data_IF_761155009026
#
_entry.id   IF_761155009026
#
_cell.length_a   1.000
_cell.length_b   1.000
_cell.length_c   1.000
_cell.angle_alpha   90.00
_cell.angle_beta   90.00
_cell.angle_gamma   90.00
#
_symmetry.space_group_name_H-M   'P 1'
#
loop_
_entity.id
_entity.type
_entity.pdbx_description
1 polymer ?
#
# COMPACT_ATOMS: atom_id res chain seq x y z
N UNK A 1 11.93 20.29 9.41
CA UNK A 1 11.46 20.75 10.24
C UNK A 1 10.02 20.77 10.75
N UNK A 2 8.93 20.41 10.00
CA UNK A 2 7.56 20.45 10.60
C UNK A 2 7.46 18.96 11.17
N UNK A 3 8.13 17.96 10.51
CA UNK A 3 7.89 16.90 11.48
C UNK A 3 8.18 16.62 12.89
N UNK A 4 9.64 17.48 13.11
CA UNK A 4 10.40 17.50 14.45
C UNK A 4 9.46 18.13 15.25
N UNK A 5 8.36 19.17 14.81
CA UNK A 5 7.94 20.35 15.69
C UNK A 5 6.57 19.72 16.00
N UNK A 6 6.13 18.51 15.22
CA UNK A 6 5.17 17.20 15.52
C UNK A 6 5.52 16.60 16.96
N UNK A 7 6.46 15.97 17.07
CA UNK A 7 7.69 15.29 17.95
C UNK A 7 7.64 16.25 18.90
N UNK A 8 8.34 17.16 19.13
CA UNK A 8 8.61 17.56 20.15
C UNK A 8 7.49 18.24 20.86
N UNK A 9 6.24 18.41 20.16
CA UNK A 9 4.96 19.38 20.17
C UNK A 9 4.44 18.10 20.98
N UNK A 10 4.57 16.74 20.91
CA UNK A 10 3.72 15.91 21.32
C UNK A 10 4.36 14.95 22.58
N UNK A 11 5.70 15.45 22.76
CA UNK A 11 6.39 15.06 24.07
C UNK A 11 6.63 16.30 25.08
N UNK A 12 6.76 17.31 24.83
CA UNK A 12 6.25 18.63 25.63
C UNK A 12 4.46 18.71 26.48
N UNK A 13 3.73 18.62 25.73
CA UNK A 13 2.65 18.11 25.83
C UNK A 13 2.14 17.19 26.37
N UNK A 14 2.80 16.01 26.16
CA UNK A 14 2.06 14.90 26.67
C UNK A 14 1.20 14.17 25.74
N UNK A 15 0.52 14.56 24.70
CA UNK A 15 -0.33 14.89 23.91
C UNK A 15 -0.57 13.71 22.93
N UNK A 16 -0.89 12.32 22.68
CA UNK A 16 -0.90 11.57 21.60
C UNK A 16 -1.09 12.20 20.42
N UNK A 17 0.11 12.10 19.09
CA UNK A 17 0.11 12.70 18.15
C UNK A 17 0.64 11.37 17.62
N UNK A 18 -0.42 10.65 16.68
CA UNK A 18 0.21 9.48 15.83
C UNK A 18 -0.29 9.41 13.63
N UNK A 19 0.29 8.86 13.23
CA UNK A 19 -0.08 9.19 11.99
C UNK A 19 -0.91 7.45 11.70
N UNK A 20 -2.41 7.67 11.28
CA UNK A 20 -3.07 6.31 11.13
C UNK A 20 -3.12 6.42 9.90
N UNK A 21 -2.23 5.33 8.96
CA UNK A 21 -2.38 5.15 8.03
C UNK A 21 -3.76 3.73 7.51
N UNK A 22 -4.85 4.48 6.38
CA UNK A 22 -6.28 4.13 6.73
C UNK A 22 -6.59 2.30 5.98
N UNK A 23 -5.00 2.50 4.92
CA UNK A 23 -5.44 1.27 4.15
C UNK A 23 -4.95 -0.06 5.15
N UNK A 24 -3.73 0.40 6.06
CA UNK A 24 -3.21 -1.39 6.49
C UNK A 24 -4.51 -1.69 7.92
N UNK A 25 -5.50 -1.16 8.14
CA UNK A 25 -6.79 -1.10 8.95
C UNK A 25 -7.74 -1.97 8.09
N UNK A 26 -7.71 -1.92 6.49
CA UNK A 26 -8.09 -3.14 5.60
C UNK A 26 -8.68 -4.40 6.22
N UNK A 27 -9.35 -4.86 5.84
CA UNK A 27 -9.57 -6.45 6.48
C UNK A 27 -9.31 -7.47 5.30
N UNK A 28 -8.34 -6.89 4.65
CA UNK A 28 -7.21 -8.35 3.55
C UNK A 28 -6.07 -7.85 3.95
N UNK A 29 -5.74 -6.76 4.35
CA UNK A 29 -4.72 -5.97 4.77
C UNK A 29 -4.04 -6.95 6.16
N UNK A 30 -5.08 -6.77 6.72
CA UNK A 30 -4.70 -6.80 8.36
C UNK A 30 -4.90 -8.26 8.46
N UNK A 31 -5.47 -9.17 8.20
CA UNK A 31 -5.49 -10.85 8.07
C UNK A 31 -4.62 -11.30 6.87
N UNK A 32 -3.96 -10.87 6.33
CA UNK A 32 -2.74 -10.99 5.28
C UNK A 32 -1.82 -10.50 6.21
N UNK A 33 -1.47 -9.49 6.98
CA UNK A 33 -0.43 -9.35 7.95
C UNK A 33 -0.46 -10.23 8.96
N UNK A 34 -1.97 -11.02 9.41
CA UNK A 34 -1.65 -11.97 10.42
C UNK A 34 -0.98 -13.08 9.71
N UNK A 35 -1.82 -13.48 8.87
CA UNK A 35 -1.03 -14.57 7.99
C UNK A 35 0.23 -14.42 7.74
N UNK A 36 1.20 -13.66 7.39
CA UNK A 36 2.33 -13.02 6.80
C UNK A 36 3.11 -13.63 8.90
N UNK A 37 2.54 -12.95 9.21
CA UNK A 37 3.26 -13.33 10.97
C UNK A 37 3.35 -14.37 11.30
N UNK A 38 2.22 -15.25 11.02
CA UNK A 38 2.30 -17.14 11.21
C UNK A 38 2.96 -17.78 10.25
N UNK A 39 3.53 -17.17 9.30
CA UNK A 39 4.70 -17.52 8.60
C UNK A 39 3.84 -18.41 7.20
N UNK A 40 2.58 -18.36 7.17
CA UNK A 40 1.93 -18.31 6.34
C UNK A 40 2.43 -18.33 4.73
N UNK A 41 3.29 -17.33 4.61
CA UNK A 41 3.86 -17.31 2.91
C UNK A 41 5.36 -17.44 3.30
N UNK A 42 5.66 -18.22 4.16
CA UNK A 42 7.10 -18.23 4.28
C UNK A 42 8.28 -16.81 4.34
N UNK A 43 9.21 -17.08 4.42
CA UNK A 43 10.34 -15.59 4.09
C UNK A 43 9.40 -14.78 2.97
N UNK A 44 9.22 -13.61 3.46
CA UNK A 44 8.81 -11.91 3.07
C UNK A 44 9.62 -11.47 2.09
N UNK A 45 10.01 -11.55 0.60
CA UNK A 45 10.86 -12.09 -0.27
C UNK A 45 10.58 -9.54 -0.84
N UNK A 46 9.46 -9.64 -1.21
CA UNK A 46 9.17 -8.62 -2.42
C UNK A 46 7.40 -8.15 -1.49
N UNK A 47 7.70 -6.71 -1.93
CA UNK A 47 6.33 -5.99 -1.69
C UNK A 47 5.91 -5.08 -2.85
N UNK A 48 4.20 -4.88 -3.24
CA UNK A 48 4.18 -4.26 -4.13
C UNK A 48 3.29 -2.81 -3.70
N UNK A 49 3.36 -1.83 -3.30
CA UNK A 49 1.64 -1.01 -3.11
C UNK A 49 1.49 0.23 -4.08
N UNK A 50 0.47 0.78 -3.99
CA UNK A 50 0.58 1.78 -4.77
C UNK A 50 -0.67 3.11 -4.19
N UNK A 51 -0.39 4.36 -4.76
CA UNK A 51 -1.47 5.26 -4.86
C UNK A 51 -2.29 5.74 -6.36
N UNK A 52 -2.48 5.10 -6.83
CA UNK A 52 -3.26 5.05 -8.24
C UNK A 52 -5.06 5.83 -8.15
N UNK A 53 -5.00 6.89 -8.49
CA UNK A 53 -6.52 7.48 -8.06
C UNK A 53 -6.33 8.87 -8.85
N UNK A 54 -6.92 8.80 -10.20
CA UNK A 54 -7.27 9.81 -10.38
C UNK A 54 -8.17 10.90 -10.13
N UNK A 55 -7.32 11.88 -10.21
CA UNK A 55 -7.80 12.87 -9.09
C UNK A 55 -8.31 14.27 -9.62
N UNK A 56 -8.81 14.39 -11.25
CA UNK A 56 -8.73 15.32 -11.58
C UNK A 56 -10.11 16.11 -11.54
N UNK A 57 -11.23 15.17 -11.19
CA UNK A 57 -12.40 15.88 -10.42
C UNK A 57 -12.42 16.55 -9.41
N UNK A 58 -11.27 16.68 -8.32
CA UNK A 58 -11.36 17.13 -7.22
C UNK A 58 -10.24 18.02 -6.93
N UNK A 59 -9.57 18.12 -8.23
CA UNK A 59 -8.27 19.01 -8.02
C UNK A 59 -8.34 20.56 -7.44
N UNK A 60 -9.37 21.09 -7.88
CA UNK A 60 -10.17 22.75 -8.18
C UNK A 60 -10.97 22.59 -7.01
N UNK A 61 -11.82 21.67 -6.17
CA UNK A 61 -12.47 21.69 -4.74
C UNK A 61 -12.06 20.92 -3.94
N UNK A 62 -10.87 20.46 -4.25
CA UNK A 62 -10.27 19.69 -2.44
C UNK A 62 -9.75 20.93 -1.61
N UNK A 63 -9.53 21.09 -0.68
CA UNK A 63 -9.52 22.61 0.17
C UNK A 63 -8.00 23.37 -0.34
N UNK A 64 -8.50 24.30 -0.43
CA UNK A 64 -7.52 25.29 -0.94
C UNK A 64 -6.19 24.47 -2.29
N UNK A 65 -6.67 23.33 -2.69
CA UNK A 65 -5.85 22.96 -3.74
C UNK A 65 -4.65 22.80 -3.55
N UNK A 66 -4.43 22.17 -2.09
CA UNK A 66 -3.13 21.94 -1.79
C UNK A 66 -2.81 20.97 -2.14
N UNK A 67 -3.50 19.76 -2.99
CA UNK A 67 -2.81 18.31 -3.98
C UNK A 67 -2.13 18.79 -5.02
N UNK A 68 -3.10 19.84 -6.02
CA UNK A 68 -2.35 20.54 -7.13
C UNK A 68 -1.56 21.31 -7.10
N UNK A 69 -1.09 22.10 -5.99
CA UNK A 69 -0.15 22.97 -5.59
C UNK A 69 1.72 22.40 -5.36
N UNK A 70 0.73 21.32 -4.52
CA UNK A 70 2.07 20.21 -3.85
C UNK A 70 2.57 19.49 -5.36
N UNK A 71 1.74 18.95 -6.05
CA UNK A 71 2.46 18.27 -7.56
C UNK A 71 3.17 19.06 -8.54
N UNK A 72 2.80 20.89 -8.31
CA UNK A 72 3.22 21.36 -8.91
C UNK A 72 4.18 21.87 -8.66
N UNK A 73 4.90 21.21 -7.66
CA UNK A 73 6.02 22.22 -6.81
C UNK A 73 7.34 21.07 -6.16
N UNK A 74 6.60 19.56 -6.31
CA UNK A 74 7.11 18.48 -5.65
C UNK A 74 7.11 17.57 -6.92
N UNK A 75 8.23 16.72 -6.93
CA UNK A 75 8.44 15.92 -7.86
C UNK A 75 9.11 14.16 -6.95
N UNK A 76 8.37 13.47 -7.86
CA UNK A 76 8.56 11.80 -7.18
C UNK A 76 7.28 11.71 -6.68
N UNK A 77 7.32 10.52 -5.74
CA UNK A 77 5.96 10.33 -4.66
C UNK A 77 5.52 11.01 -3.76
N UNK A 78 4.70 11.79 -4.41
CA UNK A 78 3.60 12.96 -2.91
C UNK A 78 3.24 12.41 -2.10
N UNK A 79 2.70 11.16 -2.43
CA UNK A 79 1.64 10.71 -1.40
C UNK A 79 1.99 9.16 -1.40
N UNK A 80 3.51 8.47 -0.61
CA UNK A 80 3.34 6.92 -0.85
C UNK A 80 2.99 6.64 0.51
N UNK A 81 1.75 6.98 1.48
CA UNK A 81 2.03 6.36 2.25
C UNK A 81 0.96 5.20 2.28
N UNK A 82 0.22 5.42 1.63
CA UNK A 82 -1.44 3.76 1.00
C UNK A 82 -0.40 2.63 0.41
N UNK A 83 0.74 3.10 0.08
CA UNK A 83 1.67 1.89 -0.46
C UNK A 83 2.65 1.39 0.54
N UNK A 84 3.60 2.41 0.93
CA UNK A 84 4.63 2.01 1.91
C UNK A 84 3.93 1.54 3.32
N UNK A 85 2.84 1.81 3.86
CA UNK A 85 2.67 1.79 4.70
C UNK A 85 2.42 0.34 5.17
N UNK A 86 1.58 -0.49 4.34
CA UNK A 86 1.08 -1.82 4.32
C UNK A 86 2.86 -2.51 4.22
N UNK A 87 3.56 -2.24 3.62
CA UNK A 87 5.02 -2.98 3.21
C UNK A 87 6.06 -2.71 4.59
N UNK A 88 5.70 -1.71 5.03
CA UNK A 88 6.49 -1.20 6.39
C UNK A 88 5.84 -2.44 7.46
N UNK A 89 4.93 -2.09 7.29
CA UNK A 89 3.96 -3.52 8.30
C UNK A 89 4.97 -5.16 8.04
N UNK A 90 4.45 -5.65 6.76
CA UNK A 90 4.92 -6.90 5.91
C UNK A 90 6.42 -7.01 6.48
N UNK A 91 7.20 -6.43 6.06
CA UNK A 91 8.58 -6.13 6.15
C UNK A 91 9.80 -5.99 7.67
N UNK A 92 8.38 -5.36 8.39
CA UNK A 92 8.58 -5.25 9.68
C UNK A 92 9.91 -4.28 9.73
N UNK A 93 9.74 -3.20 9.03
CA UNK A 93 10.88 -1.98 8.79
C UNK A 93 10.86 -1.17 10.49
N UNK A 94 12.01 -0.95 10.45
CA UNK A 94 12.32 -0.43 12.04
C UNK A 94 12.04 -0.94 13.34
N UNK A 95 11.38 -2.47 12.75
CA UNK A 95 11.05 -3.59 14.10
C UNK A 95 12.47 -4.93 13.51
N UNK A 96 13.32 -4.79 13.10
CA UNK A 96 13.75 -6.09 12.43
C UNK A 96 14.75 -6.03 10.98
N UNK A 97 13.81 -4.77 10.41
CA UNK A 97 14.98 -4.42 8.96
C UNK A 97 14.84 -2.64 8.84
N UNK A 98 15.28 -2.30 7.62
CA UNK A 98 15.45 -1.13 7.52
C UNK A 98 15.34 -0.68 5.91
N UNK A 99 15.03 0.54 5.27
CA UNK A 99 15.25 0.86 4.00
C UNK A 99 17.15 0.99 3.89
N UNK A 100 17.52 0.55 2.58
CA UNK A 100 18.66 0.72 2.65
C UNK A 100 19.17 1.81 1.49
N UNK A 101 18.31 1.72 -0.01
CA UNK A 101 18.72 1.82 -0.81
C UNK A 101 17.15 2.24 -1.68
N UNK A 102 17.38 3.71 -2.13
CA UNK A 102 16.10 3.99 -3.03
C UNK A 102 16.04 4.63 -4.55
N UNK A 103 15.62 4.29 -5.59
CA UNK A 103 16.05 4.77 -7.03
C UNK A 103 14.35 5.12 -7.03
N UNK A 104 14.34 6.35 -7.76
CA UNK A 104 12.96 6.38 -8.46
C UNK A 104 13.07 7.17 -9.50
N UNK A 105 11.86 7.00 -10.61
CA UNK A 105 11.57 7.63 -11.82
C UNK A 105 10.08 7.62 -12.12
N UNK A 106 10.34 8.97 -12.74
CA UNK A 106 9.12 9.61 -13.19
C UNK A 106 8.86 9.56 -14.53
N UNK A 107 7.82 9.45 -15.31
CA UNK A 107 7.47 10.47 -16.54
C UNK A 107 7.33 11.61 -16.44
N UNK A 108 7.52 12.12 -17.79
CA UNK A 108 7.11 13.79 -17.93
C UNK A 108 6.06 14.26 -17.36
N UNK A 109 5.98 15.02 -16.99
CA UNK A 109 4.27 15.80 -16.64
C UNK A 109 3.47 16.18 -17.76
N UNK A 110 2.73 15.89 -18.23
CA UNK A 110 1.33 15.77 -19.45
C UNK A 110 0.08 16.27 -18.64
N UNK A 111 -0.53 15.93 -17.83
CA UNK A 111 -1.90 15.71 -17.76
C UNK A 111 -1.77 17.12 -16.42
N UNK A 112 -1.04 17.25 -15.33
CA UNK A 112 -1.21 18.59 -14.94
C UNK A 112 -1.27 19.74 -15.21
N UNK A 113 -0.15 20.06 -16.20
CA UNK A 113 -0.07 21.42 -17.09
C UNK A 113 -1.38 21.57 -17.93
N UNK A 114 -2.11 20.60 -18.54
CA UNK A 114 -2.75 20.44 -19.50
C UNK A 114 -4.19 20.66 -18.78
N UNK A 115 -4.23 20.11 -17.66
CA UNK A 115 -5.65 20.68 -16.40
C UNK A 115 -5.35 21.92 -15.92
N UNK A 116 -3.92 22.33 -15.53
CA UNK A 116 -4.22 24.25 -15.13
C UNK A 116 -4.91 24.96 -15.92
N UNK A 117 -4.09 24.67 -17.34
CA UNK A 117 -4.22 25.31 -18.79
C UNK A 117 -5.86 25.44 -18.80
N UNK A 118 -6.52 23.97 -19.01
CA UNK A 118 -7.72 23.57 -19.15
C UNK A 118 -8.79 24.80 -18.29
N UNK A 119 -8.77 24.61 -16.77
CA UNK A 119 -9.27 25.59 -15.84
C UNK A 119 -9.10 26.46 -15.43
N UNK A 120 -7.92 26.93 -15.70
CA UNK A 120 -7.70 28.80 -15.58
C UNK A 120 -6.60 29.51 -16.99
N UNK A 121 -6.52 28.50 -17.76
CA UNK A 121 -6.15 29.80 -18.86
C UNK A 121 -4.31 29.58 -18.86
N UNK A 122 -3.31 29.87 -17.72
CA UNK A 122 -2.67 29.78 -17.29
C UNK A 122 -1.52 28.60 -17.94
N UNK A 123 -0.19 28.97 -18.78
CA UNK A 123 0.41 28.14 -19.46
C UNK A 123 1.53 27.96 -18.20
N UNK A 124 1.79 26.73 -17.83
CA UNK A 124 2.46 26.14 -16.60
C UNK A 124 4.03 25.41 -17.55
N UNK A 125 5.37 25.90 -16.95
CA UNK A 125 6.32 25.47 -17.98
C UNK A 125 6.93 24.68 -16.70
N UNK A 126 6.75 25.26 -15.21
CA UNK A 126 7.39 24.59 -14.57
C UNK A 126 7.03 23.32 -13.63
N UNK A 127 5.90 22.77 -13.98
CA UNK A 127 5.19 21.85 -13.26
C UNK A 127 6.62 20.35 -13.03
N UNK A 128 6.47 20.16 -12.02
CA UNK A 128 7.50 19.12 -11.41
C UNK A 128 7.23 17.59 -11.23
N UNK A 129 5.91 17.68 -10.62
CA UNK A 129 5.93 15.90 -10.63
C UNK A 129 5.36 15.43 -11.71
N UNK A 130 5.86 14.22 -12.48
CA UNK A 130 5.59 13.47 -13.67
C UNK A 130 4.55 12.64 -13.35
N UNK A 131 3.69 12.40 -14.67
CA UNK A 131 2.43 11.30 -14.22
C UNK A 131 2.34 9.88 -14.01
N UNK A 132 3.18 9.13 -13.87
CA UNK A 132 3.55 8.78 -13.27
C UNK A 132 5.18 8.65 -12.18
N UNK A 133 4.94 7.46 -11.18
CA UNK A 133 6.09 7.62 -10.63
C UNK A 133 6.31 6.08 -9.85
N UNK A 134 7.34 5.72 -10.22
CA UNK A 134 7.54 4.40 -9.83
C UNK A 134 9.08 4.16 -8.80
N UNK A 135 9.14 3.93 -8.12
CA UNK A 135 9.75 4.02 -7.15
C UNK A 135 10.69 2.40 -6.36
N UNK A 136 11.66 2.27 -6.66
CA UNK A 136 12.05 0.55 -6.19
C UNK A 136 12.91 1.09 -4.94
N UNK A 137 12.81 0.30 -3.26
CA UNK A 137 13.48 -0.24 -2.57
C UNK A 137 14.08 -1.16 -2.28
N UNK A 138 15.35 -0.99 -1.40
CA UNK A 138 15.82 -2.52 -1.26
C UNK A 138 16.45 -2.34 0.51
N UNK A 139 15.91 -3.11 1.18
CA UNK A 139 15.84 -3.22 2.48
C UNK A 139 17.19 -3.42 3.17
N UNK A 140 17.83 -3.47 4.24
CA UNK A 140 19.48 -4.24 4.60
C UNK A 140 19.32 -5.65 4.48
N UNK A 141 17.92 -6.28 4.54
CA UNK A 141 17.88 -7.77 4.84
C UNK A 141 17.99 -8.14 3.45
N UNK A 142 17.56 -7.66 2.14
CA UNK A 142 18.11 -7.57 0.80
C UNK A 142 16.79 -8.25 0.34
N UNK A 143 15.48 -7.39 0.99
CA UNK A 143 13.80 -7.72 1.06
C UNK A 143 13.89 -6.33 -0.20
N UNK A 144 12.39 -6.17 -1.00
CA UNK A 144 12.57 -5.10 -2.13
C UNK A 144 11.50 -4.89 -2.19
N UNK A 145 10.71 -3.59 -2.29
CA UNK A 145 9.78 -2.53 -2.42
C UNK A 145 9.24 -2.03 -3.62
N UNK A 146 7.99 -2.24 -4.44
CA UNK A 146 7.95 -1.25 -5.13
C UNK A 146 6.81 -0.63 -5.21
N UNK A 147 6.51 0.89 -4.89
CA UNK A 147 5.96 1.72 -5.01
C UNK A 147 5.41 2.71 -5.97
N UNK A 148 4.30 2.48 -6.25
CA UNK A 148 3.96 3.46 -7.89
C UNK A 148 2.86 4.73 -7.47
N UNK A 149 2.70 5.63 -7.98
CA UNK A 149 1.95 6.74 -7.68
C UNK A 149 1.54 7.39 -8.94
N UNK A 150 0.05 7.39 -9.16
CA UNK A 150 -0.27 8.02 -10.63
C UNK A 150 -1.60 8.41 -9.94
N UNK A 151 -1.72 9.82 -10.01
CA UNK A 151 -2.89 10.75 -9.38
C UNK A 151 -3.71 11.74 -10.67
N UNK A 152 -2.77 11.84 -11.95
CA UNK A 152 -3.24 12.16 -13.37
C UNK A 152 -3.47 12.03 -14.24
N UNK A 153 -3.96 10.16 -14.43
CA UNK A 153 -3.90 9.68 -15.84
C UNK A 153 -5.54 9.05 -15.49
N UNK A 154 -6.47 8.80 -16.45
CA UNK A 154 -7.26 7.93 -16.51
C UNK A 154 -7.12 6.44 -16.32
N UNK A 155 -6.95 6.15 -14.95
CA UNK A 155 -6.66 4.68 -14.98
C UNK A 155 -7.50 3.94 -13.37
N UNK A 156 -7.74 3.16 -13.60
CA UNK A 156 -8.88 2.07 -12.21
C UNK A 156 -7.97 2.51 -11.05
N UNK A 157 -9.09 2.76 -10.15
CA UNK A 157 -8.82 3.31 -9.13
C UNK A 157 -7.36 1.77 -8.22
N UNK A 158 -6.57 1.98 -7.77
CA UNK A 158 -5.78 1.04 -7.14
C UNK A 158 -5.17 1.28 -5.64
N UNK A 159 -5.36 1.07 -4.66
CA UNK A 159 -4.34 0.84 -3.48
C UNK A 159 -3.14 -0.20 -3.59
N UNK A 160 -2.96 -1.00 -4.67
CA UNK A 160 -2.10 -2.01 -4.79
C UNK A 160 -1.29 -2.54 -4.02
N UNK A 161 -1.27 -3.81 -3.45
CA UNK A 161 -1.11 -4.38 -1.96
C UNK A 161 -0.79 -5.52 -2.42
N UNK A 162 0.39 -6.51 -2.51
CA UNK A 162 0.67 -7.18 -3.29
C UNK A 162 2.34 -7.70 -2.08
N UNK A 163 2.37 -9.00 -2.37
CA UNK A 163 3.04 -9.78 -1.48
C UNK A 163 3.98 -10.85 -1.87
N UNK A 164 5.38 -10.93 -2.46
CA UNK A 164 5.91 -12.62 -2.80
C UNK A 164 7.10 -12.86 -1.77
N UNK A 165 6.36 -14.17 -0.74
CA UNK A 165 7.01 -15.01 -0.28
C UNK A 165 7.70 -16.25 -0.86
N UNK A 166 8.06 -16.91 0.21
CA UNK A 166 8.96 -18.59 -0.50
C UNK A 166 7.74 -19.57 -0.77
N UNK A 167 7.04 -19.01 0.20
CA UNK A 167 5.59 -20.06 0.12
C UNK A 167 4.08 -19.60 -0.18
N UNK A 168 4.38 -18.48 -0.43
CA UNK A 168 2.71 -17.95 -0.81
C UNK A 168 2.66 -17.26 -1.51
N UNK A 169 2.11 -16.06 -2.31
CA UNK A 169 1.92 -14.46 -2.98
C UNK A 169 0.54 -14.45 -2.38
N UNK A 170 0.26 -12.94 -2.11
CA UNK A 170 -0.98 -12.72 -1.68
C UNK A 170 -1.24 -11.02 -2.73
N UNK A 171 -2.30 -10.44 -2.94
CA UNK A 171 -2.91 -9.52 -3.69
C UNK A 171 -4.21 -9.24 -3.72
N UNK A 172 -4.46 -7.62 -3.58
CA UNK A 172 -5.98 -6.95 -3.58
C UNK A 172 -6.11 -6.34 -4.57
N UNK A 173 -5.65 -5.84 -5.45
CA UNK A 173 -5.73 -5.15 -6.92
C UNK A 173 -5.55 -6.18 -8.28
N UNK A 174 -5.97 -6.13 -9.12
CA UNK A 174 -7.11 -5.89 -9.47
C UNK A 174 -8.37 -7.20 -8.66
N UNK A 175 -8.01 -7.90 -8.12
CA UNK A 175 -9.04 -8.80 -7.37
C UNK A 175 -8.02 -9.19 -5.91
N UNK A 176 -9.15 -9.40 -5.10
CA UNK A 176 -8.29 -10.02 -3.95
C UNK A 176 -8.27 -11.51 -4.00
N UNK A 177 -6.68 -12.13 -3.64
CA UNK A 177 -6.34 -13.20 -4.30
C UNK A 177 -4.94 -14.17 -3.31
N UNK A 178 -5.33 -14.90 -3.12
CA UNK A 178 -4.29 -15.61 -1.99
C UNK A 178 -3.24 -17.06 -3.45
N UNK A 179 -2.12 -17.06 -3.26
CA UNK A 179 -1.28 -18.68 -4.16
C UNK A 179 -0.59 -19.27 -2.95
N UNK A 180 -0.59 -19.95 -2.60
CA UNK A 180 0.17 -20.84 -1.47
C UNK A 180 0.71 -22.12 -2.07
N UNK A 181 1.59 -22.20 -1.69
CA UNK A 181 2.23 -23.83 -1.68
C UNK A 181 0.99 -24.57 -1.06
N UNK A 182 0.92 -26.25 -1.56
CA UNK A 182 -0.60 -27.01 -0.49
C UNK A 182 0.03 -27.26 0.69
N UNK A 183 1.17 -27.35 1.21
CA UNK A 183 1.55 -27.53 2.39
C UNK A 183 1.16 -26.08 3.86
N UNK A 184 1.23 -24.82 3.04
CA UNK A 184 0.49 -23.81 3.55
C UNK A 184 -0.68 -23.98 3.83
N UNK A 185 -1.66 -24.80 3.38
CA UNK A 185 -3.08 -24.84 3.51
C UNK A 185 -3.55 -25.49 4.65
N UNK A 186 -4.23 -25.11 5.82
CA UNK A 186 -4.04 -26.08 6.74
C UNK A 186 -5.33 -27.17 6.49
N UNK A 187 -5.26 -28.43 6.45
CA UNK A 187 -6.07 -29.63 6.00
C UNK A 187 -7.21 -29.59 7.27
N UNK A 188 -6.79 -29.10 8.25
CA UNK A 188 -8.27 -28.90 9.26
C UNK A 188 -8.97 -27.42 9.01
N UNK A 189 -9.03 -26.81 8.37
CA UNK A 189 -9.72 -25.67 7.86
C UNK A 189 -10.21 -26.20 6.32
N UNK A 190 -9.67 -26.55 5.18
CA UNK A 190 -10.01 -26.69 3.98
C UNK A 190 -10.58 -28.14 4.26
N UNK A 191 -11.71 -28.60 3.23
CA UNK A 191 -12.09 -29.43 3.51
C UNK A 191 -11.54 -30.60 2.00
N UNK A 192 -11.37 -29.75 0.99
CA UNK A 192 -11.53 -30.13 -0.17
C UNK A 192 -9.94 -29.35 -1.33
N UNK A 193 -8.41 -29.70 -0.46
CA UNK A 193 -7.47 -29.16 -0.85
C UNK A 193 -6.38 -30.14 -2.06
N UNK A 194 -7.12 -30.96 -2.59
CA UNK A 194 -6.52 -32.32 -3.38
C UNK A 194 -5.94 -31.43 -4.77
N UNK A 195 -6.23 -30.47 -5.76
CA UNK A 195 -6.04 -29.83 -6.58
C UNK A 195 -5.38 -28.61 -6.31
N UNK A 196 -5.00 -28.08 -5.02
CA UNK A 196 -4.07 -26.84 -4.84
C UNK A 196 -2.95 -27.12 -5.65
N UNK A 197 -2.44 -26.07 -6.11
CA UNK A 197 -1.06 -26.24 -6.81
C UNK A 197 -0.59 -24.37 -6.38
N UNK A 198 1.02 -24.23 -6.37
CA UNK A 198 1.32 -23.31 -6.32
C UNK A 198 1.43 -22.49 -7.72
N UNK A 199 0.70 -21.88 -8.54
CA UNK A 199 0.70 -21.74 -9.93
C UNK A 199 -0.26 -21.12 -10.22
N UNK A 200 -1.46 -21.34 -8.97
CA UNK A 200 -2.73 -20.44 -9.30
C UNK A 200 -3.23 -19.53 -8.19
N UNK A 201 -4.46 -18.78 -8.32
CA UNK A 201 -5.10 -18.33 -7.21
C UNK A 201 -5.96 -19.87 -6.49
N UNK A 202 -6.10 -19.44 -5.15
CA UNK A 202 -6.74 -20.34 -4.18
C UNK A 202 -8.35 -20.27 -4.63
N UNK A 203 -9.35 -21.01 -4.90
CA UNK A 203 -10.56 -21.12 -4.87
C UNK A 203 -11.27 -20.27 -3.59
N UNK A 204 -12.19 -19.80 -4.37
CA UNK A 204 -13.13 -18.54 -3.25
C UNK A 204 -13.39 -19.18 -2.12
N UNK A 205 -13.84 -20.18 -1.96
CA UNK A 205 -13.95 -20.82 -0.53
C UNK A 205 -13.04 -21.08 0.23
N UNK A 206 -12.06 -21.73 -0.48
CA UNK A 206 -10.77 -21.99 0.42
C UNK A 206 -10.28 -20.36 1.01
N UNK A 207 -10.02 -19.80 0.10
CA UNK A 207 -9.44 -18.29 0.38
C UNK A 207 -10.49 -17.65 1.29
N UNK A 208 -11.69 -17.63 1.77
CA UNK A 208 -12.57 -17.32 2.30
C UNK A 208 -12.27 -18.39 3.75
N UNK A 209 -12.32 -19.49 4.07
CA UNK A 209 -11.94 -20.34 5.33
C UNK A 209 -10.73 -19.66 5.70
N UNK A 210 -9.58 -19.48 4.90
CA UNK A 210 -8.50 -18.73 5.26
C UNK A 210 -8.47 -17.40 6.02
N UNK A 211 -9.25 -16.61 5.25
CA UNK A 211 -9.51 -15.73 6.10
C UNK A 211 -9.83 -15.37 7.50
N UNK A 212 -11.22 -16.26 7.35
CA UNK A 212 -11.50 -15.97 8.64
C UNK A 212 -10.46 -16.50 9.52
N UNK A 213 -9.74 -18.15 9.31
CA UNK A 213 -9.14 -18.45 10.64
C UNK A 213 -8.02 -17.52 11.03
N UNK A 214 -7.49 -16.86 9.98
CA UNK A 214 -6.56 -15.74 9.94
C UNK A 214 -6.88 -14.54 10.46
N UNK A 215 -8.54 -13.96 10.88
CA UNK A 215 -9.24 -13.61 10.87
C UNK A 215 -7.44 -12.32 11.62
N UNK A 216 -7.57 -10.77 12.35
CA UNK A 216 -6.67 -10.18 12.94
C UNK A 216 -7.73 -9.97 13.99
N UNK A 217 -6.43 -9.97 15.10
CA UNK A 217 -7.29 -9.75 16.39
C UNK A 217 -8.55 -8.51 16.81
N UNK A 218 -7.85 -7.49 15.92
CA UNK A 218 -8.63 -6.61 15.91
C UNK A 218 -9.76 -5.92 15.46
N UNK A 219 -9.97 -7.23 14.28
CA UNK A 219 -11.30 -7.16 13.68
C UNK A 219 -12.31 -8.15 14.73
N UNK A 220 -11.32 -9.00 15.54
CA UNK A 220 -12.26 -9.71 15.77
C UNK A 220 -12.89 -8.68 17.77
N UNK A 221 -11.99 -8.03 18.10
CA UNK A 221 -12.15 -7.13 19.25
C UNK A 221 -13.38 -6.42 18.42
N UNK A 222 -13.18 -5.60 17.21
CA UNK A 222 -14.34 -4.71 16.60
C UNK A 222 -15.86 -5.71 16.51
N UNK A 223 -15.50 -6.84 16.40
CA UNK A 223 -16.94 -7.11 15.74
C UNK A 223 -17.48 -7.91 17.06
N UNK A 224 -16.75 -7.83 18.56
CA UNK A 224 -17.27 -8.60 19.56
C UNK A 224 -18.37 -7.13 20.60
N UNK A 225 -17.37 -6.17 19.97
CA UNK A 225 -17.64 -4.84 20.66
C UNK A 225 -19.04 -4.09 19.82
N UNK A 226 -19.38 -4.42 18.95
CA UNK A 226 -20.50 -3.79 18.03
C UNK A 226 -21.64 -4.69 18.30
N UNK A 227 -21.51 -5.81 18.79
CA UNK A 227 -22.50 -6.81 19.50
C UNK A 227 -23.14 -6.29 20.62
#
# INVERSE_FOLDING_TARGET
>A
EEIWSLINTSERTRKHCMQLENCVYDFFELTTLNMAQQGVFGEILHVEGAYIHNLEDYWSSYWNNWRMDYNRNNRGDVYATHGIGPACQLLNIHRGDRMKTLVAVDTKAVNGPAYIRKTTGEEVKDFQNGDQTTTVIRTENGKTILIQHNVMTPRPYSRMYQLVGTDGYASKYPVEEYCLRPEQVDTNVVANHENLNAHGSLPEDVKRELMNKYKHPIHQELEETAK
#
